data_IF_570908855504
#
_entry.id   IF_570908855504
#
_cell.length_a   1.000
_cell.length_b   1.000
_cell.length_c   1.000
_cell.angle_alpha   90.00
_cell.angle_beta   90.00
_cell.angle_gamma   90.00
#
_symmetry.space_group_name_H-M   'P 1'
#
loop_
_entity.id
_entity.type
_entity.pdbx_description
1 polymer ?
#
# COMPACT_ATOMS: atom_id res chain seq x y z
N UNK A 1 12.83 -25.10 -20.19
CA UNK A 1 12.24 -24.53 -19.29
C UNK A 1 12.52 -22.91 -18.96
N UNK A 2 11.42 -21.81 -19.24
CA UNK A 2 11.74 -20.25 -19.77
C UNK A 2 11.90 -19.62 -18.34
N UNK A 3 13.01 -19.03 -17.70
CA UNK A 3 12.37 -18.27 -16.31
C UNK A 3 11.17 -17.77 -16.28
N UNK A 4 10.37 -17.92 -15.64
CA UNK A 4 9.01 -16.84 -15.59
C UNK A 4 9.76 -15.56 -14.76
N UNK A 5 9.76 -14.26 -15.42
CA UNK A 5 10.26 -13.04 -15.05
C UNK A 5 9.77 -12.73 -13.94
N UNK A 6 10.42 -12.82 -12.79
CA UNK A 6 10.43 -11.98 -11.17
C UNK A 6 10.54 -10.76 -11.00
N UNK A 7 10.10 -9.85 -12.34
CA UNK A 7 10.84 -8.91 -12.39
C UNK A 7 9.97 -7.09 -11.46
N UNK A 8 9.17 -7.60 -10.53
CA UNK A 8 7.89 -6.84 -9.80
C UNK A 8 7.97 -7.34 -8.12
N UNK A 9 8.58 -7.96 -7.72
CA UNK A 9 8.38 -8.97 -6.21
C UNK A 9 9.37 -7.76 -5.81
N UNK A 10 10.57 -8.11 -5.68
CA UNK A 10 11.20 -7.52 -5.11
C UNK A 10 11.02 -5.63 -5.14
N UNK A 11 10.80 -5.13 -5.84
CA UNK A 11 10.76 -3.31 -5.92
C UNK A 11 9.58 -3.42 -5.44
N UNK A 12 8.21 -4.31 -5.37
CA UNK A 12 7.01 -3.64 -4.57
C UNK A 12 7.39 -4.21 -3.11
N UNK A 13 8.37 -4.74 -3.49
CA UNK A 13 8.47 -5.06 -1.40
C UNK A 13 9.28 -4.14 -0.61
N UNK A 14 10.22 -3.48 -1.21
CA UNK A 14 11.03 -2.44 -1.07
C UNK A 14 10.16 -1.08 -1.04
N UNK A 15 9.69 -0.71 -2.09
CA UNK A 15 8.61 0.56 -2.12
C UNK A 15 7.02 0.14 -0.75
N UNK A 16 6.41 -0.75 -1.09
CA UNK A 16 5.75 -1.30 0.31
C UNK A 16 6.33 -0.56 1.47
N UNK A 17 7.45 -1.40 1.83
CA UNK A 17 8.19 -1.14 2.98
C UNK A 17 7.96 0.31 3.55
N UNK A 18 9.04 0.90 2.53
CA UNK A 18 9.09 2.75 2.55
C UNK A 18 7.89 3.48 2.80
N UNK A 19 6.74 3.10 2.04
CA UNK A 19 5.46 3.30 2.38
C UNK A 19 5.33 3.07 3.59
N UNK A 20 5.06 1.95 3.91
CA UNK A 20 4.67 1.34 5.88
C UNK A 20 5.21 2.52 6.57
N UNK A 21 6.89 2.67 6.32
CA UNK A 21 7.38 3.25 7.15
C UNK A 21 7.21 5.00 7.29
N UNK A 22 6.78 5.07 6.41
CA UNK A 22 7.03 7.10 6.09
C UNK A 22 5.12 7.57 6.74
N UNK A 23 4.17 5.98 6.39
CA UNK A 23 3.02 6.66 6.79
C UNK A 23 2.62 5.66 8.24
N UNK A 24 3.65 5.28 8.75
CA UNK A 24 3.95 4.81 10.51
C UNK A 24 4.08 6.35 11.31
N UNK A 25 5.19 6.90 10.46
CA UNK A 25 5.91 8.17 11.34
C UNK A 25 5.07 9.03 10.80
N UNK A 26 4.35 9.46 10.02
CA UNK A 26 3.42 10.37 9.64
C UNK A 26 1.89 10.26 10.50
N UNK A 27 1.85 8.54 11.01
CA UNK A 27 0.24 8.82 11.37
C UNK A 27 0.79 8.71 13.11
N UNK A 28 1.84 8.36 13.23
CA UNK A 28 2.57 8.62 15.22
C UNK A 28 2.68 9.95 15.19
N UNK A 29 3.09 10.77 14.40
CA UNK A 29 3.25 12.30 14.59
C UNK A 29 1.79 13.42 14.76
N UNK A 30 0.88 12.18 13.49
CA UNK A 30 -0.67 12.75 13.90
C UNK A 30 -0.89 12.67 15.50
N UNK A 31 -0.87 11.74 15.79
CA UNK A 31 -1.46 10.92 17.16
C UNK A 31 -0.78 11.69 18.35
N UNK A 32 0.78 12.00 18.10
CA UNK A 32 1.00 12.95 19.26
C UNK A 32 0.66 14.35 19.24
N UNK A 33 0.39 14.75 17.92
CA UNK A 33 -0.14 16.56 18.04
C UNK A 33 -2.11 16.55 18.35
N UNK A 34 -2.50 15.32 17.50
CA UNK A 34 -4.16 15.53 18.05
C UNK A 34 -4.46 15.12 19.15
N UNK A 35 -3.53 14.61 20.06
CA UNK A 35 -4.09 13.99 21.19
C UNK A 35 -5.50 12.72 21.01
N UNK A 36 -5.79 12.12 20.03
CA UNK A 36 -6.70 11.80 19.74
C UNK A 36 -6.11 10.10 18.77
N UNK A 37 -6.39 9.52 19.14
CA UNK A 37 -6.69 7.83 17.85
C UNK A 37 -7.63 8.20 17.34
N UNK A 38 -7.05 8.97 16.09
CA UNK A 38 -8.24 9.60 14.47
C UNK A 38 -8.06 7.92 13.79
N UNK A 39 -8.89 7.10 14.18
CA UNK A 39 -8.96 5.62 13.21
C UNK A 39 -8.87 5.89 11.58
N UNK A 40 -9.39 6.79 11.22
CA UNK A 40 -9.23 7.52 9.93
C UNK A 40 -7.98 7.42 9.32
N UNK A 41 -6.88 8.25 10.01
CA UNK A 41 -5.40 7.85 9.61
C UNK A 41 -4.85 6.61 9.53
N UNK A 42 -5.22 5.47 10.15
CA UNK A 42 -4.64 4.33 9.91
C UNK A 42 -5.18 4.11 8.33
N UNK A 43 -6.61 4.30 7.73
CA UNK A 43 -7.06 3.97 7.00
C UNK A 43 -5.88 4.90 5.54
N UNK A 44 -5.61 5.77 5.82
CA UNK A 44 -4.48 6.44 5.31
C UNK A 44 -3.71 5.98 4.64
N UNK A 45 -2.90 4.90 5.76
CA UNK A 45 -1.91 4.26 6.18
C UNK A 45 -2.03 3.23 5.11
N UNK A 46 -2.85 2.45 4.84
CA UNK A 46 -3.65 1.61 4.22
C UNK A 46 -3.45 2.08 2.86
N UNK A 47 -4.04 3.15 2.23
CA UNK A 47 -3.80 3.88 1.09
C UNK A 47 -2.13 4.18 0.89
N UNK A 48 -1.83 4.61 1.31
CA UNK A 48 -0.51 5.27 1.20
C UNK A 48 0.37 4.03 0.95
N UNK A 49 0.01 3.07 1.32
CA UNK A 49 1.12 1.70 1.12
C UNK A 49 1.09 1.19 -0.15
N UNK A 50 -0.67 1.05 -0.39
CA UNK A 50 -1.45 0.57 -1.65
C UNK A 50 -1.06 1.49 -2.83
N UNK A 51 -0.87 2.67 -2.61
CA UNK A 51 -0.47 3.29 -3.63
C UNK A 51 1.07 3.53 -4.53
N UNK A 52 1.70 2.96 -3.05
CA UNK A 52 2.97 2.64 -3.21
C UNK A 52 3.57 1.46 -4.33
N UNK A 53 3.13 0.80 -3.49
CA UNK A 53 3.31 -0.79 -4.25
C UNK A 53 2.56 -0.63 -5.47
N UNK A 54 1.95 -0.11 -5.86
CA UNK A 54 0.96 0.02 -7.21
C UNK A 54 1.68 0.60 -8.29
N UNK A 55 3.53 1.74 -7.58
CA UNK A 55 4.18 2.25 -8.35
C UNK A 55 5.10 0.97 -9.21
N UNK A 56 4.81 -0.58 -8.76
CA UNK A 56 5.94 -1.33 -9.34
C UNK A 56 5.17 -2.06 -10.24
N UNK A 57 5.54 -2.39 -11.58
CA UNK A 57 4.72 -3.54 -12.68
C UNK A 57 4.30 -4.68 -11.92
N UNK A 58 2.93 -5.04 -11.52
CA UNK A 58 1.81 -5.58 -10.91
C UNK A 58 2.05 -7.37 -11.21
N UNK A 59 3.50 -8.10 -11.36
CA UNK A 59 3.00 -9.42 -12.45
C UNK A 59 2.80 -10.53 -11.04
N UNK A 60 3.08 -10.42 -9.78
CA UNK A 60 2.91 -11.37 -8.58
C UNK A 60 1.46 -11.22 -8.26
N UNK A 61 0.44 -12.17 -7.75
CA UNK A 61 -0.46 -12.28 -6.81
C UNK A 61 -0.58 -12.27 -5.73
N UNK A 62 1.35 -12.20 -5.18
CA UNK A 62 1.65 -12.38 -3.75
C UNK A 62 1.59 -10.63 -3.34
N UNK A 63 1.59 -9.74 -4.47
CA UNK A 63 1.49 -8.27 -3.96
C UNK A 63 0.69 -7.83 -3.08
N UNK A 64 -0.93 -8.04 -3.80
CA UNK A 64 -1.71 -7.83 -2.63
C UNK A 64 -1.86 -8.05 -1.32
N UNK A 65 -1.66 -9.17 -1.15
CA UNK A 65 -1.12 -10.30 0.33
C UNK A 65 -0.50 -9.00 1.26
N UNK A 66 1.05 -9.12 0.20
CA UNK A 66 2.46 -7.87 1.26
C UNK A 66 1.22 -6.56 1.45
N UNK A 67 0.85 -6.08 0.46
CA UNK A 67 0.06 -4.25 0.91
C UNK A 67 -0.39 -4.71 1.66
N UNK A 68 -1.41 -5.34 2.15
CA UNK A 68 -2.42 -5.98 3.50
C UNK A 68 -1.67 -5.76 4.54
N UNK A 69 -0.53 -6.91 4.50
CA UNK A 69 0.44 -7.17 5.94
C UNK A 69 1.11 -5.88 6.36
N UNK A 70 1.65 -5.00 5.18
CA UNK A 70 2.64 -3.78 5.39
C UNK A 70 1.70 -2.35 5.72
N UNK A 71 0.10 -2.80 5.54
CA UNK A 71 -0.29 -1.59 5.92
C UNK A 71 -0.69 -1.72 7.44
N UNK A 72 -1.10 -3.02 7.88
CA UNK A 72 -1.57 -3.20 9.10
C UNK A 72 -0.04 -3.07 9.87
N UNK A 73 0.90 -3.32 9.45
CA UNK A 73 2.36 -3.43 10.32
C UNK A 73 2.89 -1.81 10.29
N UNK A 74 1.95 -0.87 9.25
CA UNK A 74 2.40 0.51 9.27
C UNK A 74 1.63 1.16 10.32
N UNK A 75 0.28 0.67 10.35
CA UNK A 75 -1.09 1.06 10.97
C UNK A 75 -0.75 1.14 12.82
N UNK A 76 -0.11 -0.31 12.68
CA UNK A 76 0.29 -1.07 14.57
C UNK A 76 1.93 -0.03 14.82
N UNK A 77 2.54 0.30 13.66
CA UNK A 77 4.11 0.96 14.30
C UNK A 77 3.50 2.34 14.22
N UNK A 78 2.69 3.22 13.61
CA UNK A 78 2.27 4.29 13.87
C UNK A 78 1.54 4.62 14.89
N UNK A 79 0.81 3.74 15.80
CA UNK A 79 0.04 4.05 17.22
C UNK A 79 1.08 3.27 17.87
N UNK A 80 1.96 2.32 18.08
CA UNK A 80 3.11 2.66 18.71
C UNK A 80 3.93 4.32 18.96
N UNK A 81 4.34 4.66 18.13
CA UNK A 81 5.00 5.55 17.57
C UNK A 81 4.45 6.52 18.40
N UNK A 82 2.83 6.66 17.91
CA UNK A 82 2.46 8.21 18.80
C UNK A 82 2.12 7.89 19.68
N UNK A 83 2.04 6.38 20.98
CA UNK A 83 2.35 6.68 21.95
C UNK A 83 3.22 6.76 22.58
N UNK A 84 4.59 6.84 22.21
CA UNK A 84 5.76 7.13 22.30
C UNK A 84 6.18 8.58 22.33
N UNK A 85 5.04 8.89 21.48
CA UNK A 85 5.48 10.67 21.08
C UNK A 85 4.33 11.85 22.35
N UNK A 86 3.46 11.06 22.62
CA UNK A 86 2.38 11.14 23.96
C UNK A 86 2.84 11.29 24.99
N UNK A 87 3.88 9.59 25.47
CA UNK A 87 4.42 9.36 26.23
C UNK A 87 5.54 10.52 26.94
N UNK A 88 6.19 11.09 25.41
CA UNK A 88 6.94 11.94 25.69
C UNK A 88 6.58 13.74 26.42
N UNK A 89 5.52 13.99 25.14
CA UNK A 89 4.45 14.73 25.34
C UNK A 89 4.03 14.71 26.85
N UNK A 90 3.24 14.40 27.36
CA UNK A 90 2.66 14.23 28.47
C UNK A 90 3.83 14.20 30.09
N UNK A 91 5.18 13.66 29.48
CA UNK A 91 6.08 14.28 30.40
C UNK A 91 6.82 15.31 30.51
N UNK A 92 6.07 16.34 29.59
CA UNK A 92 7.04 17.90 29.62
C UNK A 92 8.15 17.44 28.48
N UNK A 93 8.28 16.82 28.37
CA UNK A 93 9.80 17.16 27.52
C UNK A 93 10.62 15.72 28.45
N UNK A 94 10.55 15.69 29.73
CA UNK A 94 11.66 15.48 30.57
C UNK A 94 11.78 14.05 30.42
N UNK A 95 10.96 12.74 29.73
CA UNK A 95 11.31 11.52 29.82
C UNK A 95 12.26 11.40 28.40
N UNK A 96 12.95 10.47 28.09
CA UNK A 96 13.91 10.36 26.94
C UNK A 96 12.81 9.61 25.70
N UNK A 97 13.72 9.44 24.62
CA UNK A 97 12.09 8.73 23.90
C UNK A 97 13.07 7.31 23.90
N UNK A 98 14.14 6.64 24.57
CA UNK A 98 14.36 5.74 25.04
C UNK A 98 13.46 5.15 25.92
N UNK A 99 12.80 5.69 27.01
CA UNK A 99 13.08 5.45 27.94
C UNK A 99 11.27 5.26 27.25
N UNK A 100 10.41 6.24 26.70
CA UNK A 100 9.30 5.93 26.50
C UNK A 100 8.43 5.23 25.51
N UNK A 101 10.21 4.40 24.78
CA UNK A 101 9.87 3.28 23.54
C UNK A 101 9.75 2.33 24.77
N UNK A 102 10.59 2.04 25.80
CA UNK A 102 10.36 1.09 26.65
C UNK A 102 8.93 0.59 27.37
N UNK A 103 8.66 2.42 28.10
CA UNK A 103 7.27 2.30 28.57
C UNK A 103 5.91 1.66 27.73
N UNK A 104 6.15 2.40 26.30
CA UNK A 104 4.95 1.82 25.67
C UNK A 104 5.35 0.63 25.08
N UNK A 105 6.70 0.23 25.29
CA UNK A 105 6.47 -1.07 24.60
C UNK A 105 5.88 -2.15 25.38
N UNK A 106 5.88 -1.92 26.72
CA UNK A 106 5.73 -2.62 28.04
C UNK A 106 3.97 -2.67 28.00
N UNK A 107 3.55 -1.15 27.67
CA UNK A 107 1.99 -1.14 27.93
C UNK A 107 1.49 -1.46 26.73
N UNK A 108 2.20 -1.45 25.63
CA UNK A 108 1.27 -1.36 24.40
C UNK A 108 0.06 -2.71 24.22
N UNK A 109 0.42 -4.01 24.28
CA UNK A 109 -0.20 -5.30 24.34
C UNK A 109 -1.47 -4.78 24.90
N UNK A 110 -1.27 -4.29 25.97
CA UNK A 110 -3.00 -3.93 27.02
C UNK A 110 -3.22 -2.89 26.47
N UNK A 111 -2.62 -1.55 26.29
CA UNK A 111 -3.56 -0.41 25.42
C UNK A 111 -4.53 -1.36 24.09
N UNK A 112 -4.18 -2.16 23.77
CA UNK A 112 -4.58 -2.83 22.12
C UNK A 112 -5.77 -3.25 22.41
N UNK A 113 -5.40 -4.25 23.61
CA UNK A 113 -6.53 -5.36 24.17
C UNK A 113 -7.55 -4.79 24.87
N UNK A 114 -7.37 -3.26 25.38
CA UNK A 114 -8.27 -2.18 25.84
C UNK A 114 -8.84 -1.82 24.81
N UNK A 115 -8.73 -1.77 23.51
CA UNK A 115 -9.32 -0.87 22.36
C UNK A 115 -9.27 -1.60 21.26
N UNK A 116 -10.46 -2.57 21.04
CA UNK A 116 -10.69 -3.46 19.71
C UNK A 116 -10.88 -2.14 19.25
N UNK A 117 -11.59 -1.59 18.52
CA UNK A 117 -11.33 0.39 17.48
C UNK A 117 -10.61 0.28 16.95
N UNK A 118 -9.07 -0.09 17.78
CA UNK A 118 -7.57 0.25 16.76
C UNK A 118 -7.37 -1.10 16.40
N UNK A 119 -7.91 -2.57 16.87
CA UNK A 119 -7.37 -3.29 16.03
C UNK A 119 -8.45 -3.09 14.53
N UNK A 120 -10.01 -2.76 14.85
CA UNK A 120 -10.58 -2.70 13.77
C UNK A 120 -9.90 -1.43 12.70
N UNK A 121 -9.34 -0.55 13.04
CA UNK A 121 -8.86 0.30 11.75
C UNK A 121 -7.80 -0.18 11.53
N UNK A 122 -6.78 -1.00 12.08
CA UNK A 122 -5.68 -1.87 11.46
C UNK A 122 -6.04 -2.95 10.55
N UNK A 123 -7.59 -3.78 10.02
CA UNK A 123 -7.84 -4.59 9.83
C UNK A 123 -8.34 -3.69 8.35
N UNK A 124 -8.97 -2.56 8.90
CA UNK A 124 -9.56 -1.63 7.54
C UNK A 124 -8.06 -1.22 6.84
N UNK A 125 -7.32 -0.68 7.53
CA UNK A 125 -5.80 -0.19 6.96
C UNK A 125 -5.57 -1.23 5.83
N UNK A 126 -5.38 -3.27 6.12
CA UNK A 126 -4.95 -4.14 5.42
C UNK A 126 -5.89 -4.21 4.36
N UNK A 127 -7.01 -4.33 4.23
CA UNK A 127 -7.98 -4.13 3.35
C UNK A 127 -8.02 -3.26 2.77
N UNK A 128 -8.20 -1.91 2.94
CA UNK A 128 -7.59 -0.96 1.88
C UNK A 128 -6.64 -1.18 0.95
N UNK A 129 -5.28 -1.30 1.98
CA UNK A 129 -4.14 -1.72 1.04
C UNK A 129 -4.27 -3.07 0.07
N UNK A 130 -4.72 -3.88 0.47
CA UNK A 130 -4.91 -5.07 -0.44
C UNK A 130 -5.80 -5.17 -1.18
N UNK A 131 -7.03 -3.87 -1.35
CA UNK A 131 -7.48 -3.85 -2.53
C UNK A 131 -7.09 -2.81 -3.67
N UNK A 132 -6.60 -1.79 -2.95
CA UNK A 132 -5.58 -0.60 -4.09
C UNK A 132 -4.94 -1.48 -5.03
N UNK A 133 -3.84 -2.44 -4.69
CA UNK A 133 -2.89 -3.22 -4.99
C UNK A 133 -3.93 -4.36 -6.31
N UNK A 134 -5.09 -4.97 -5.44
CA UNK A 134 -5.42 -6.26 -5.99
C UNK A 134 -6.08 -5.36 -7.76
N UNK A 135 -7.18 -3.99 -7.50
CA UNK A 135 -7.16 -3.93 -9.11
C UNK A 135 -6.29 -3.71 -9.61
N UNK A 136 -5.30 -3.22 -9.52
CA UNK A 136 -4.02 -3.29 -10.53
C UNK A 136 -3.53 -4.48 -10.90
N UNK A 137 -3.45 -5.81 -9.81
CA UNK A 137 -2.94 -6.93 -10.29
C UNK A 137 -3.71 -7.20 -11.49
N UNK A 138 -4.84 -7.19 -11.21
CA UNK A 138 -6.18 -7.82 -12.37
C UNK A 138 -6.33 -6.98 -13.67
N UNK A 139 -6.40 -5.78 -13.69
CA UNK A 139 -6.31 -5.79 -14.74
C UNK A 139 -4.78 -5.65 -15.77
N UNK A 140 -3.90 -5.90 -15.09
CA UNK A 140 -1.88 -5.95 -15.39
C UNK A 140 -2.30 -7.30 -16.42
N UNK A 141 -3.11 -8.34 -15.11
CA UNK A 141 -3.60 -9.96 -15.94
C UNK A 141 -4.14 -9.78 -17.15
N UNK A 142 -5.90 -9.44 -17.07
CA UNK A 142 -6.58 -8.95 -18.71
C UNK A 142 -5.84 -8.43 -19.48
N UNK A 143 -4.90 -7.36 -19.28
CA UNK A 143 -4.53 -6.96 -20.21
C UNK A 143 -2.84 -7.84 -21.61
N UNK A 144 -2.57 -9.10 -20.49
CA UNK A 144 -1.83 -10.18 -20.66
C UNK A 144 -2.28 -11.29 -21.26
N UNK A 145 -3.96 -11.49 -21.22
CA UNK A 145 -4.62 -12.47 -21.28
C UNK A 145 -5.56 -11.93 -22.68
N UNK A 146 -5.38 -10.71 -23.09
CA UNK A 146 -5.99 -10.23 -24.04
C UNK A 146 -5.17 -10.79 -25.36
N UNK A 147 -5.66 -11.89 -26.28
CA UNK A 147 -5.13 -12.09 -27.31
C UNK A 147 -4.25 -10.68 -28.15
N UNK A 148 -3.14 -10.71 -28.63
CA UNK A 148 -2.64 -10.05 -29.24
C UNK A 148 -3.25 -9.97 -30.65
N UNK A 149 -4.13 -9.19 -30.97
CA UNK A 149 -4.16 -9.14 -32.65
C UNK A 149 -3.17 -7.97 -32.74
N UNK A 150 -2.20 -8.52 -33.91
CA UNK A 150 -1.48 -8.10 -34.44
C UNK A 150 -2.15 -7.20 -35.57
N UNK A 151 -1.21 -6.12 -35.66
CA UNK A 151 -1.48 -4.99 -36.89
C UNK A 151 -3.32 -4.67 -37.26
N UNK A 152 -2.96 -3.18 -37.15
CA UNK A 152 -3.53 -2.18 -37.96
C UNK A 152 -2.43 -1.38 -38.95
N UNK A 153 -1.87 -2.28 -39.40
CA UNK A 153 -0.69 -1.68 -40.58
C UNK A 153 -1.24 -2.41 -41.84
N UNK A 154 -2.18 -1.43 -42.34
CA UNK A 154 -2.51 -2.20 -43.99
C UNK A 154 -4.21 -1.88 -43.94
N UNK A 155 -5.04 -0.79 -43.88
CA UNK A 155 -6.04 -0.27 -44.06
C UNK A 155 -5.64 0.40 -45.51
N UNK A 156 -4.69 -0.06 -46.32
CA UNK A 156 -5.32 0.91 -47.44
C UNK A 156 -6.38 0.94 -48.05
N UNK A 157 -6.97 1.68 -48.45
CA UNK A 157 -8.39 1.85 -48.96
C UNK A 157 -8.31 1.14 -50.14
N UNK A 158 -8.67 -0.16 -50.22
CA UNK A 158 -9.15 -0.87 -51.24
C UNK A 158 -10.12 0.45 -52.20
N UNK A 159 -9.43 0.95 -53.24
CA UNK A 159 -9.95 1.98 -54.17
C UNK A 159 -10.56 1.61 -55.12
N UNK A 160 -12.49 1.34 -54.89
CA UNK A 160 -13.03 0.19 -55.85
C UNK A 160 -13.44 1.19 -56.77
N UNK A 161 -13.22 2.20 -56.80
CA UNK A 161 -13.70 3.53 -58.12
C UNK A 161 -12.93 3.12 -59.36
N UNK A 162 -11.68 2.64 -59.39
CA UNK A 162 -10.94 2.39 -61.37
C UNK A 162 -11.68 1.60 -62.23
N UNK A 163 -12.46 2.88 -63.23
CA UNK A 163 -13.03 1.95 -64.54
C UNK A 163 -11.94 0.97 -64.75
N UNK A 164 -11.91 -0.12 -65.35
CA UNK A 164 -11.64 -1.28 -66.12
C UNK A 164 -11.69 -0.75 -67.55
N UNK A 165 -11.03 -0.02 -68.07
CA UNK A 165 -11.44 0.88 -69.30
C UNK A 165 -10.66 -0.73 -70.47
N UNK A 166 -11.82 -1.45 -70.57
CA UNK A 166 -11.42 -2.93 -71.46
C UNK A 166 -11.39 -1.82 -72.91
N UNK A 167 -9.85 -2.59 -73.44
CA UNK A 167 -9.58 -2.08 -74.83
C UNK A 167 -9.34 -3.04 -75.49
#
# INVERSE_FOLDING_TARGET
MTPQPRSGLVPGIVVGLLAAVLGAAAYGAIITVTELEIGYAAVGVGVLVGLGMMAVKPTSPVLPVLAALFSIAGAALGTFLGGVGLAVKASGGTLSYGDAVSLVAEVFPDAVKGEPKTLLFWVIAGVAGFFFVNKRVKAAREALAAPSHPQQEGAQPVDNFRPHNQA
#
